data_IF_877830582431
#
_entry.id   IF_877830582431
#
_cell.length_a   1.000
_cell.length_b   1.000
_cell.length_c   1.000
_cell.angle_alpha   90.00
_cell.angle_beta   90.00
_cell.angle_gamma   90.00
#
_symmetry.space_group_name_H-M   'P 1'
#
loop_
_entity.id
_entity.type
_entity.pdbx_description
1 polymer ?
#
# COMPACT_ATOMS: atom_id res chain seq x y z
N UNK A 1 -35.87 43.71 -42.01
CA UNK A 1 -34.48 42.59 -41.73
C UNK A 1 -33.96 43.60 -41.08
N UNK A 2 -33.68 43.97 -39.75
CA UNK A 2 -32.96 44.55 -39.14
C UNK A 2 -31.48 44.17 -38.89
N UNK A 3 -30.42 44.75 -39.26
CA UNK A 3 -28.89 44.01 -39.42
C UNK A 3 -28.57 44.16 -37.91
N UNK A 4 -28.02 43.41 -37.27
CA UNK A 4 -27.65 43.90 -35.68
C UNK A 4 -26.46 44.20 -35.87
N UNK A 5 -26.10 45.61 -35.57
CA UNK A 5 -24.31 46.14 -35.69
C UNK A 5 -23.66 45.02 -34.40
N UNK A 6 -23.34 44.44 -34.10
CA UNK A 6 -22.53 44.17 -32.72
C UNK A 6 -21.18 44.65 -32.37
N UNK A 7 -21.24 45.47 -31.87
CA UNK A 7 -19.83 46.15 -31.59
C UNK A 7 -19.14 45.26 -30.47
N UNK A 8 -18.13 45.08 -30.52
CA UNK A 8 -17.37 43.90 -30.60
C UNK A 8 -16.93 44.75 -29.01
N UNK A 9 -17.00 45.54 -28.63
CA UNK A 9 -16.59 45.96 -26.96
C UNK A 9 -17.65 45.78 -26.25
N UNK A 10 -19.07 45.91 -26.20
CA UNK A 10 -19.72 45.74 -25.06
C UNK A 10 -20.41 43.95 -25.07
N UNK A 11 -20.05 43.33 -26.52
CA UNK A 11 -20.34 41.82 -26.72
C UNK A 11 -19.41 40.77 -25.57
N UNK A 12 -17.95 41.42 -25.83
CA UNK A 12 -16.81 41.03 -25.32
C UNK A 12 -17.32 41.05 -23.56
N UNK A 13 -17.65 42.50 -23.29
CA UNK A 13 -18.02 42.71 -21.69
C UNK A 13 -18.98 41.61 -21.29
N UNK A 14 -20.17 41.95 -22.22
CA UNK A 14 -21.11 40.94 -21.62
C UNK A 14 -21.05 39.50 -21.44
N UNK A 15 -19.77 38.93 -22.61
CA UNK A 15 -19.50 37.23 -22.20
C UNK A 15 -19.23 37.39 -20.90
N UNK A 16 -17.98 38.44 -20.80
CA UNK A 16 -16.92 38.27 -19.48
C UNK A 16 -18.00 38.06 -18.48
N UNK A 17 -19.29 39.14 -18.15
CA UNK A 17 -20.10 38.88 -16.80
C UNK A 17 -20.85 37.83 -16.71
N UNK A 18 -21.15 37.48 -18.17
CA UNK A 18 -21.66 35.64 -18.16
C UNK A 18 -21.23 34.50 -17.57
N UNK A 19 -19.82 34.89 -18.20
CA UNK A 19 -19.00 33.47 -17.44
C UNK A 19 -18.24 33.71 -16.22
N UNK A 20 -18.59 35.10 -15.39
CA UNK A 20 -18.37 35.73 -14.26
C UNK A 20 -19.28 34.57 -13.54
N UNK A 21 -20.67 35.38 -13.95
CA UNK A 21 -21.96 34.91 -13.25
C UNK A 21 -22.34 32.95 -13.39
N UNK A 22 -21.68 32.62 -14.43
CA UNK A 22 -21.82 31.02 -14.67
C UNK A 22 -20.62 30.30 -13.27
N UNK A 23 -19.49 31.08 -13.20
CA UNK A 23 -18.32 30.94 -12.35
C UNK A 23 -19.16 30.79 -10.86
N UNK A 24 -19.77 31.91 -10.68
CA UNK A 24 -20.03 32.46 -9.37
C UNK A 24 -21.66 31.18 -8.71
N UNK A 25 -22.56 31.49 -9.89
CA UNK A 25 -23.26 30.16 -9.31
C UNK A 25 -22.92 28.74 -9.67
N UNK A 26 -21.85 28.28 -10.60
CA UNK A 26 -20.81 26.83 -10.08
C UNK A 26 -20.71 26.64 -8.83
N UNK A 27 -19.61 28.02 -8.31
CA UNK A 27 -19.48 27.99 -6.90
C UNK A 27 -19.86 27.70 -5.79
N UNK A 28 -21.12 28.62 -6.00
CA UNK A 28 -22.36 28.40 -4.94
C UNK A 28 -22.69 27.11 -5.31
N UNK A 29 -23.11 26.33 -6.01
CA UNK A 29 -23.89 25.23 -6.23
C UNK A 29 -22.65 24.02 -5.24
N UNK A 30 -21.28 24.25 -5.70
CA UNK A 30 -19.97 23.16 -5.32
C UNK A 30 -20.12 23.38 -3.61
N UNK A 31 -20.65 24.40 -2.87
CA UNK A 31 -20.18 24.89 -1.49
C UNK A 31 -21.89 24.28 -1.27
N UNK A 32 -22.73 24.72 -1.55
CA UNK A 32 -24.73 23.87 -1.12
C UNK A 32 -24.39 22.41 -1.20
N UNK A 33 -23.63 21.53 -2.18
CA UNK A 33 -23.84 20.44 -2.49
C UNK A 33 -22.59 19.45 -1.73
N UNK A 34 -21.83 20.32 -1.16
CA UNK A 34 -20.32 19.79 -1.00
C UNK A 34 -20.18 18.69 -0.03
N UNK A 35 -21.46 17.98 0.55
CA UNK A 35 -21.63 16.65 0.56
C UNK A 35 -21.74 15.64 -0.65
N UNK A 36 -22.87 16.28 -1.51
CA UNK A 36 -22.50 15.56 -2.72
C UNK A 36 -21.23 15.52 -3.73
N UNK A 37 -20.76 16.23 -3.93
CA UNK A 37 -19.28 16.70 -3.98
C UNK A 37 -18.44 15.77 -3.97
N UNK A 38 -18.20 16.09 -2.50
CA UNK A 38 -17.05 14.94 -1.95
C UNK A 38 -17.16 13.46 -2.28
N UNK A 39 -19.14 12.78 -2.03
CA UNK A 39 -19.03 11.71 -2.37
C UNK A 39 -18.67 11.62 -3.98
N UNK A 40 -19.20 12.36 -4.80
CA UNK A 40 -18.77 11.83 -6.11
C UNK A 40 -17.29 11.79 -6.44
N UNK A 41 -16.97 12.87 -5.49
CA UNK A 41 -15.06 13.20 -5.29
C UNK A 41 -14.43 11.77 -5.18
N UNK A 42 -14.70 11.41 -3.90
CA UNK A 42 -14.77 10.16 -3.84
C UNK A 42 -14.97 8.70 -3.52
N UNK A 43 -15.83 8.66 -4.95
CA UNK A 43 -16.34 7.47 -6.09
C UNK A 43 -15.61 7.25 -6.68
N UNK A 44 -14.94 8.74 -7.66
CA UNK A 44 -14.19 8.99 -8.43
C UNK A 44 -12.46 8.24 -8.25
N UNK A 45 -11.88 8.76 -6.74
CA UNK A 45 -11.01 8.31 -6.28
C UNK A 45 -10.76 7.15 -5.65
N UNK A 46 -12.01 6.41 -5.80
CA UNK A 46 -12.29 4.75 -5.24
C UNK A 46 -11.90 4.23 -6.51
N UNK A 47 -12.53 4.87 -7.44
CA UNK A 47 -12.21 4.13 -9.02
C UNK A 47 -10.95 4.20 -9.62
N UNK A 48 -10.34 4.93 -9.10
CA UNK A 48 -8.73 5.07 -9.73
C UNK A 48 -8.11 4.66 -8.89
N UNK A 49 -8.05 4.55 -7.15
CA UNK A 49 -7.45 3.39 -6.32
C UNK A 49 -6.53 2.59 -6.96
N UNK A 50 -7.39 1.46 -7.68
CA UNK A 50 -6.29 0.16 -8.48
C UNK A 50 -5.01 0.75 -8.97
N UNK A 51 -5.24 1.99 -9.97
CA UNK A 51 -4.39 2.48 -11.08
C UNK A 51 -3.44 3.28 -10.43
N UNK A 52 -3.62 4.09 -9.17
CA UNK A 52 -2.90 4.35 -8.33
C UNK A 52 -2.29 3.31 -7.72
N UNK A 53 -2.60 2.38 -6.93
CA UNK A 53 -2.16 1.06 -6.58
C UNK A 53 -0.98 0.50 -7.69
N UNK A 54 -1.47 0.17 -8.97
CA UNK A 54 -0.47 -0.24 -9.95
C UNK A 54 0.44 0.38 -10.42
N UNK A 55 0.46 1.62 -10.36
CA UNK A 55 1.55 2.77 -10.76
C UNK A 55 2.59 2.50 -9.54
N UNK A 56 1.93 2.32 -8.29
CA UNK A 56 3.53 2.30 -7.22
C UNK A 56 3.57 0.91 -6.92
N UNK A 57 3.36 0.07 -7.05
CA UNK A 57 3.71 -1.55 -7.29
C UNK A 57 4.60 -1.06 -8.56
N UNK A 58 4.04 -0.49 -9.27
CA UNK A 58 5.36 -0.84 -10.94
C UNK A 58 6.40 0.20 -10.65
N UNK A 59 6.44 1.32 -9.87
CA UNK A 59 7.40 2.29 -9.39
C UNK A 59 8.19 1.55 -8.80
N UNK A 60 7.97 0.85 -7.54
CA UNK A 60 8.52 0.00 -6.89
C UNK A 60 9.76 -1.79 -7.24
N UNK A 61 9.35 -2.12 -8.53
CA UNK A 61 9.54 -3.13 -9.19
C UNK A 61 10.63 -2.44 -10.16
N UNK A 62 10.39 -1.41 -10.49
CA UNK A 62 11.29 -0.70 -11.96
C UNK A 62 12.99 -0.84 -11.02
N UNK A 63 13.18 -0.68 -10.10
CA UNK A 63 14.92 -1.09 -9.94
C UNK A 63 15.12 -2.34 -10.38
N UNK A 64 14.53 -3.09 -9.92
CA UNK A 64 14.81 -4.75 -9.91
C UNK A 64 14.56 -4.67 -11.38
N UNK A 65 13.30 -4.44 -12.13
CA UNK A 65 13.35 -4.50 -13.08
C UNK A 65 14.16 -3.77 -14.27
N UNK A 66 14.94 -3.17 -14.48
CA UNK A 66 15.99 -2.37 -14.46
C UNK A 66 17.25 -2.99 -14.68
N UNK A 67 17.71 -3.20 -13.39
CA UNK A 67 18.89 -4.56 -13.18
C UNK A 67 18.84 -6.04 -13.89
N UNK A 68 17.83 -6.76 -14.05
CA UNK A 68 17.44 -7.59 -14.48
C UNK A 68 17.53 -7.40 -16.46
N UNK A 69 17.00 -6.06 -16.29
CA UNK A 69 16.77 -5.88 -18.23
C UNK A 69 18.62 -5.53 -18.61
N UNK A 70 19.45 -4.98 -17.71
CA UNK A 70 20.77 -4.91 -17.81
C UNK A 70 21.39 -6.21 -17.97
N UNK A 71 21.14 -7.27 -16.89
CA UNK A 71 21.87 -8.36 -16.65
C UNK A 71 21.57 -9.59 -18.02
N UNK A 72 20.01 -9.11 -18.48
CA UNK A 72 19.71 -10.10 -19.43
C UNK A 72 20.03 -9.60 -20.90
N UNK A 73 20.30 -8.21 -20.64
CA UNK A 73 21.25 -7.60 -22.15
C UNK A 73 22.15 -7.90 -22.43
N UNK A 74 23.09 -8.12 -21.42
CA UNK A 74 24.69 -8.85 -21.47
C UNK A 74 24.81 -10.01 -21.47
N UNK A 75 23.92 -11.03 -21.13
CA UNK A 75 23.78 -12.45 -21.69
C UNK A 75 23.38 -12.76 -22.64
N UNK A 76 21.88 -12.21 -23.18
CA UNK A 76 21.78 -12.64 -24.46
C UNK A 76 22.18 -11.93 -25.69
N UNK A 77 22.30 -10.49 -25.82
CA UNK A 77 22.95 -9.63 -26.45
C UNK A 77 24.04 -10.27 -27.14
N UNK A 78 25.15 -10.63 -26.74
CA UNK A 78 26.07 -11.54 -26.83
C UNK A 78 25.72 -12.83 -28.10
N UNK A 79 24.71 -13.28 -28.00
CA UNK A 79 24.47 -14.15 -29.32
C UNK A 79 23.56 -13.18 -30.15
N UNK A 80 22.42 -12.85 -30.20
CA UNK A 80 21.18 -12.20 -30.90
C UNK A 80 20.48 -10.61 -30.46
N UNK A 81 20.59 -10.08 -31.76
CA UNK A 81 19.88 -8.93 -31.08
C UNK A 81 18.03 -8.95 -30.71
N UNK A 82 17.50 -9.25 -29.54
CA UNK A 82 15.97 -9.47 -29.48
C UNK A 82 15.38 -8.58 -28.35
N UNK A 83 15.74 -7.21 -28.35
CA UNK A 83 15.40 -6.16 -27.40
C UNK A 83 14.28 -6.45 -26.78
N UNK A 84 13.12 -7.13 -27.36
CA UNK A 84 11.51 -7.22 -27.25
C UNK A 84 11.88 -8.35 -26.55
N UNK A 85 12.16 -9.08 -26.50
CA UNK A 85 12.21 -10.86 -25.60
C UNK A 85 13.07 -10.58 -24.27
N UNK A 86 13.85 -9.39 -24.39
CA UNK A 86 14.85 -9.26 -22.97
C UNK A 86 13.94 -8.57 -21.89
N UNK A 87 13.47 -7.73 -22.70
CA UNK A 87 12.31 -6.99 -22.15
C UNK A 87 10.98 -7.77 -21.07
N UNK A 88 10.62 -8.59 -22.52
CA UNK A 88 9.56 -9.08 -21.97
C UNK A 88 9.78 -10.11 -20.62
N UNK A 89 11.01 -10.94 -21.09
CA UNK A 89 11.81 -11.72 -19.71
C UNK A 89 12.07 -10.66 -18.21
N UNK A 90 12.41 -9.65 -18.43
CA UNK A 90 12.71 -9.03 -17.61
C UNK A 90 11.90 -7.96 -16.38
N UNK A 91 10.65 -8.23 -17.08
CA UNK A 91 9.15 -7.67 -16.37
C UNK A 91 8.79 -9.10 -15.99
N UNK A 92 8.58 -10.00 -16.48
CA UNK A 92 8.25 -11.63 -15.84
C UNK A 92 9.09 -11.50 -14.97
N UNK A 93 10.10 -11.86 -15.06
CA UNK A 93 11.19 -11.89 -13.85
C UNK A 93 10.78 -11.12 -12.52
N UNK A 94 11.08 -9.67 -12.75
CA UNK A 94 10.82 -8.78 -11.91
C UNK A 94 9.23 -9.01 -10.91
N UNK A 95 8.55 -9.29 -11.42
CA UNK A 95 7.04 -9.46 -11.44
C UNK A 95 6.93 -11.23 -10.54
N UNK A 96 7.85 -11.94 -10.93
CA UNK A 96 7.83 -13.20 -10.21
C UNK A 96 8.93 -13.32 -8.79
N UNK A 97 9.75 -12.29 -9.31
CA UNK A 97 10.83 -11.79 -8.43
C UNK A 97 9.88 -11.45 -7.13
N UNK A 98 9.49 -9.90 -7.32
CA UNK A 98 8.48 -9.50 -6.40
C UNK A 98 7.32 -10.08 -5.59
N UNK A 99 6.61 -10.82 -6.72
CA UNK A 99 5.38 -11.79 -6.20
C UNK A 99 5.77 -12.90 -5.09
N UNK A 100 7.22 -13.62 -5.32
CA UNK A 100 7.74 -14.75 -4.58
C UNK A 100 8.06 -13.94 -3.45
N UNK A 101 8.83 -13.12 -3.37
CA UNK A 101 9.10 -12.04 -2.07
C UNK A 101 8.31 -11.63 -1.20
N UNK A 102 7.07 -10.92 -1.58
CA UNK A 102 5.94 -11.00 -1.01
C UNK A 102 5.20 -12.47 -0.31
N UNK A 103 5.45 -13.38 -1.08
CA UNK A 103 4.56 -14.70 -0.33
C UNK A 103 5.37 -15.24 0.44
N UNK A 104 6.62 -15.13 0.27
CA UNK A 104 7.66 -15.87 0.96
C UNK A 104 7.40 -14.97 2.42
N UNK A 105 7.48 -13.87 2.26
CA UNK A 105 6.92 -12.88 3.34
C UNK A 105 6.15 -13.60 4.33
N UNK A 106 5.28 -13.53 3.32
CA UNK A 106 3.76 -13.92 4.30
C UNK A 106 3.38 -14.91 4.72
N UNK A 107 4.58 -15.94 4.11
CA UNK A 107 4.54 -17.60 4.47
C UNK A 107 5.35 -18.12 5.61
N UNK A 108 6.51 -16.40 6.02
CA UNK A 108 7.16 -16.46 7.02
C UNK A 108 6.51 -16.16 8.55
N UNK A 109 6.04 -14.59 8.18
CA UNK A 109 5.36 -14.01 8.98
C UNK A 109 4.00 -14.59 10.02
N UNK A 110 2.91 -15.07 9.08
CA UNK A 110 1.70 -15.51 9.44
C UNK A 110 2.18 -16.40 10.57
N UNK A 111 2.75 -17.82 10.17
CA UNK A 111 2.82 -18.60 11.05
C UNK A 111 3.42 -18.44 12.56
N UNK A 112 4.34 -17.06 12.05
CA UNK A 112 5.32 -17.14 13.81
C UNK A 112 4.50 -16.17 14.43
N UNK A 113 3.83 -15.50 13.78
CA UNK A 113 2.48 -14.47 14.95
C UNK A 113 1.35 -15.41 15.15
N UNK A 114 1.13 -16.48 14.79
CA UNK A 114 0.24 -17.43 14.84
C UNK A 114 0.58 -18.55 16.23
N UNK A 115 1.66 -18.27 16.22
CA UNK A 115 2.49 -19.61 16.89
C UNK A 115 2.67 -18.52 18.35
N UNK A 116 3.08 -17.01 18.06
CA UNK A 116 3.55 -16.34 19.47
C UNK A 116 2.10 -16.29 20.26
N UNK A 117 0.91 -16.06 19.37
CA UNK A 117 -0.09 -15.89 19.87
C UNK A 117 -1.12 -17.22 20.65
N UNK A 118 -0.71 -18.13 20.07
CA UNK A 118 -1.09 -19.55 20.83
C UNK A 118 -0.53 -19.97 21.59
N UNK A 119 1.01 -19.42 21.86
CA UNK A 119 1.90 -19.51 23.12
C UNK A 119 1.54 -18.52 24.01
N UNK A 120 1.22 -17.44 23.88
CA UNK A 120 0.39 -16.29 24.78
C UNK A 120 -0.75 -16.86 25.34
N UNK A 121 -1.66 -16.97 24.68
CA UNK A 121 -2.95 -17.96 25.09
C UNK A 121 -2.61 -19.08 26.44
N UNK A 122 -1.86 -19.84 25.94
CA UNK A 122 -1.46 -21.52 26.73
C UNK A 122 -1.25 -20.98 27.64
N UNK A 123 -0.35 -20.06 27.90
CA UNK A 123 0.45 -18.92 28.97
C UNK A 123 -0.58 -18.34 30.07
N UNK A 124 -1.80 -18.21 29.35
CA UNK A 124 -2.66 -17.06 30.21
C UNK A 124 -3.10 -17.60 31.16
N UNK A 125 -3.48 -19.31 31.79
CA UNK A 125 -3.50 -19.18 32.59
C UNK A 125 -3.20 -19.41 33.48
N UNK A 126 -1.37 -19.98 33.61
CA UNK A 126 -0.24 -19.08 34.41
C UNK A 126 0.02 -17.97 34.86
N UNK A 127 -0.42 -17.27 33.86
CA UNK A 127 -0.11 -15.33 34.25
C UNK A 127 -1.55 -14.72 34.87
N UNK A 128 -2.18 -15.21 34.97
CA UNK A 128 -3.37 -15.25 35.54
C UNK A 128 -3.13 -15.65 37.16
N UNK A 129 -2.98 -16.93 37.25
CA UNK A 129 -2.34 -17.15 38.57
C UNK A 129 -1.43 -16.48 39.29
N UNK A 130 0.01 -16.05 38.59
CA UNK A 130 0.81 -15.65 39.43
C UNK A 130 0.41 -14.23 39.46
N UNK A 131 -0.72 -13.50 38.86
CA UNK A 131 -1.22 -12.20 39.06
C UNK A 131 -2.33 -12.08 40.55
N UNK A 132 -2.84 -13.41 40.37
CA UNK A 132 -3.76 -13.63 41.63
C UNK A 132 -2.80 -13.61 43.03
N UNK A 133 -2.05 -14.46 42.66
CA UNK A 133 -0.96 -14.64 44.25
C UNK A 133 -0.02 -14.14 44.27
N UNK A 134 0.37 -12.77 43.40
CA UNK A 134 0.80 -11.51 43.59
C UNK A 134 0.24 -10.35 44.26
N UNK A 135 -1.36 -10.19 43.69
CA UNK A 135 -2.28 -9.58 44.43
C UNK A 135 -2.84 -9.82 45.52
N UNK A 136 -2.96 -11.26 46.05
CA UNK A 136 -3.10 -12.23 47.19
C UNK A 136 -1.73 -11.39 48.42
N UNK A 137 -0.64 -11.57 47.78
CA UNK A 137 0.22 -11.48 48.74
C UNK A 137 0.64 -9.91 48.77
N UNK A 138 0.01 -8.71 48.22
CA UNK A 138 -0.15 -7.73 48.50
C UNK A 138 -0.82 -7.01 49.13
N UNK A 139 -2.41 -7.52 49.08
CA UNK A 139 -3.32 -7.65 49.91
C UNK A 139 -3.85 -8.52 51.28
N UNK A 140 -2.98 -8.83 51.90
CA UNK A 140 -2.69 -9.38 52.97
C UNK A 140 -3.02 -8.51 53.92
N UNK A 141 -2.83 -7.40 54.20
CA UNK A 141 -2.97 -6.45 54.98
C UNK A 141 -3.79 -5.55 54.95
N UNK A 142 -5.03 -6.02 54.00
CA UNK A 142 -6.48 -5.03 53.80
C UNK A 142 -7.61 -6.70 53.38
N UNK A 143 -7.82 -7.48 54.36
CA UNK A 143 -8.78 -8.42 54.40
C UNK A 143 -9.97 -7.95 53.44
N UNK A 144 -10.98 -7.09 53.67
CA UNK A 144 -12.00 -6.48 52.96
C UNK A 144 -11.96 -5.93 51.83
N UNK A 145 -10.67 -5.63 50.95
CA UNK A 145 -10.63 -5.68 49.58
C UNK A 145 -9.63 -6.96 49.19
N UNK A 146 -9.19 -7.77 49.56
CA UNK A 146 -8.79 -9.01 49.25
C UNK A 146 -10.49 -10.10 48.58
N UNK A 147 -11.55 -10.06 49.36
CA UNK A 147 -12.45 -10.83 49.24
C UNK A 147 -13.07 -10.32 48.13
N UNK A 148 -13.24 -8.80 47.76
CA UNK A 148 -14.02 -8.49 46.35
C UNK A 148 -13.18 -8.65 45.37
N UNK A 149 -11.84 -8.46 45.43
CA UNK A 149 -10.39 -9.11 44.11
C UNK A 149 -10.82 -10.61 43.61
N UNK A 150 -11.11 -11.20 45.26
CA UNK A 150 -11.14 -12.39 44.87
C UNK A 150 -12.86 -13.41 44.21
N UNK A 151 -13.34 -12.08 44.54
CA UNK A 151 -14.97 -12.22 43.81
C UNK A 151 -14.91 -11.90 42.31
N UNK A 152 -13.98 -11.05 41.69
CA UNK A 152 -14.31 -10.29 40.45
C UNK A 152 -13.12 -11.41 39.65
N UNK A 153 -12.32 -11.77 40.27
CA UNK A 153 -11.44 -13.03 39.41
C UNK A 153 -11.86 -13.84 38.72
N UNK A 154 -13.30 -14.44 39.20
CA UNK A 154 -13.70 -15.80 38.50
C UNK A 154 -14.51 -15.48 37.53
N UNK A 155 -15.22 -13.67 37.60
CA UNK A 155 -15.35 -12.77 36.23
C UNK A 155 -14.24 -12.35 35.17
N UNK A 156 -13.34 -11.62 35.95
CA UNK A 156 -12.38 -11.79 34.85
C UNK A 156 -11.87 -12.88 34.11
N UNK A 157 -11.36 -14.26 34.94
CA UNK A 157 -11.11 -15.19 34.00
C UNK A 157 -11.84 -16.01 33.07
N UNK A 158 -13.21 -16.21 33.65
CA UNK A 158 -14.52 -16.45 32.31
C UNK A 158 -13.90 -15.64 31.11
N UNK A 159 -14.36 -14.05 31.20
CA UNK A 159 -14.04 -13.11 30.80
C UNK A 159 -13.16 -13.53 29.53
N UNK A 160 -12.05 -13.20 29.95
CA UNK A 160 -10.27 -13.85 29.31
C UNK A 160 -10.78 -15.14 28.77
N UNK A 161 -10.73 -16.05 29.27
CA UNK A 161 -10.91 -17.26 28.46
C UNK A 161 -12.29 -17.48 27.02
N UNK A 162 -13.32 -16.71 27.62
CA UNK A 162 -14.10 -16.57 26.26
C UNK A 162 -14.07 -15.41 24.99
N UNK A 163 -13.18 -14.62 25.57
CA UNK A 163 -12.28 -13.92 24.43
C UNK A 163 -11.50 -14.63 23.67
N UNK A 164 -10.37 -15.35 24.32
CA UNK A 164 -9.27 -16.34 23.87
C UNK A 164 -10.13 -17.33 22.89
N UNK A 165 -10.80 -18.01 23.54
CA UNK A 165 -12.07 -19.01 22.31
C UNK A 165 -12.34 -18.34 21.21
N UNK A 166 -12.56 -17.56 21.46
CA UNK A 166 -13.70 -16.14 19.93
C UNK A 166 -12.43 -16.38 19.33
N UNK A 167 -11.01 -15.66 19.60
CA UNK A 167 -10.24 -14.86 18.81
C UNK A 167 -9.38 -15.89 18.42
N UNK A 168 -8.86 -16.75 18.87
CA UNK A 168 -7.40 -17.89 18.37
C UNK A 168 -8.26 -18.46 16.87
N UNK A 169 -9.43 -19.41 17.21
CA UNK A 169 -9.73 -19.87 16.07
C UNK A 169 -10.26 -18.89 14.78
N UNK A 170 -10.80 -18.01 14.98
CA UNK A 170 -11.08 -16.42 13.94
C UNK A 170 -9.15 -16.61 13.43
N UNK A 171 -8.43 -15.63 14.29
CA UNK A 171 -6.99 -15.77 13.71
C UNK A 171 -6.66 -17.29 12.95
N UNK A 172 -6.90 -18.29 13.12
CA UNK A 172 -6.35 -19.34 12.48
C UNK A 172 -7.11 -19.96 11.45
N UNK A 173 -8.06 -19.37 11.68
CA UNK A 173 -9.14 -19.60 9.83
C UNK A 173 -8.56 -18.50 8.95
N UNK A 174 -8.37 -17.30 9.56
CA UNK A 174 -7.52 -16.06 8.44
C UNK A 174 -6.67 -16.27 7.81
N UNK A 175 -5.39 -16.84 8.57
CA UNK A 175 -4.08 -17.47 8.45
C UNK A 175 -4.27 -18.41 7.46
N UNK A 176 -5.32 -19.66 7.95
CA UNK A 176 -5.10 -20.44 7.07
C UNK A 176 -5.66 -19.92 5.71
N UNK A 177 -6.46 -19.02 5.32
CA UNK A 177 -7.25 -18.75 4.10
C UNK A 177 -6.30 -18.12 3.40
N UNK A 178 -5.21 -17.52 4.15
CA UNK A 178 -4.05 -16.59 3.50
C UNK A 178 -3.12 -17.78 3.17
N UNK A 179 -2.42 -19.01 3.74
CA UNK A 179 -2.01 -20.14 2.92
C UNK A 179 -2.20 -20.49 2.51
N UNK A 180 -3.67 -20.66 2.20
CA UNK A 180 -3.97 -22.02 1.76
C UNK A 180 -4.23 -21.50 -0.02
N UNK A 181 -3.52 -20.31 -0.22
CA UNK A 181 -4.31 -19.09 -1.62
C UNK A 181 -5.49 -19.51 -2.01
N UNK A 182 -6.53 -19.69 -1.18
CA UNK A 182 -7.84 -19.91 -1.06
C UNK A 182 -8.87 -18.52 -0.74
N UNK A 183 -8.65 -17.79 -2.14
CA UNK A 183 -10.08 -17.49 -2.56
C UNK A 183 -11.20 -16.85 -1.85
N UNK A 184 -10.98 -16.48 -0.77
CA UNK A 184 -12.29 -16.11 0.44
C UNK A 184 -11.80 -14.17 0.85
N UNK A 185 -10.92 -13.46 0.50
CA UNK A 185 -11.04 -12.53 0.28
C UNK A 185 -11.37 -11.65 -1.16
N UNK A 186 -12.49 -12.07 -1.51
CA UNK A 186 -12.99 -11.02 -3.00
C UNK A 186 -13.62 -9.92 -2.69
N UNK A 187 -14.00 -9.11 -1.52
CA UNK A 187 -14.03 -7.85 -1.49
C UNK A 187 -13.16 -6.78 -1.51
N UNK A 188 -11.70 -7.30 -1.24
CA UNK A 188 -10.23 -6.60 -0.94
C UNK A 188 -9.22 -7.05 -1.85
N UNK A 189 -9.13 -8.39 -2.12
CA UNK A 189 -7.93 -8.76 -3.10
C UNK A 189 -8.22 -8.44 -4.59
N UNK A 190 -9.64 -8.12 -4.88
CA UNK A 190 -10.37 -7.34 -6.05
C UNK A 190 -9.17 -6.60 -6.75
N UNK A 191 -9.45 -5.15 -5.91
CA UNK A 191 -9.04 -3.99 -6.12
C UNK A 191 -6.84 -4.27 -6.26
N UNK A 192 -6.10 -4.89 -5.51
CA UNK A 192 -4.91 -5.61 -5.52
C UNK A 192 -4.54 -6.21 -6.37
N UNK A 193 -5.60 -7.52 -7.13
CA UNK A 193 -5.27 -7.81 -8.21
C UNK A 193 -5.36 -7.16 -9.53
N UNK A 194 -6.53 -6.65 -9.73
CA UNK A 194 -6.54 -5.48 -10.68
C UNK A 194 -5.47 -4.37 -10.67
N UNK A 195 -4.88 -3.61 -9.39
CA UNK A 195 -3.85 -2.88 -9.11
C UNK A 195 -2.42 -3.60 -9.81
N UNK A 196 -2.53 -5.23 -9.32
CA UNK A 196 -1.47 -5.84 -9.89
C UNK A 196 -1.64 -6.17 -11.81
N UNK A 197 -2.14 -6.48 -12.09
CA UNK A 197 -2.27 -6.53 -13.53
C UNK A 197 -2.16 -5.20 -14.63
N UNK A 198 -2.79 -4.13 -13.75
CA UNK A 198 -2.39 -2.91 -14.09
C UNK A 198 -0.59 -2.24 -13.88
N UNK A 199 -0.02 -2.57 -12.99
CA UNK A 199 1.60 -2.30 -12.52
C UNK A 199 2.18 -2.92 -14.34
N UNK A 200 1.52 -4.42 -14.17
CA UNK A 200 2.70 -5.14 -15.24
C UNK A 200 2.53 -4.57 -16.66
N UNK A 201 1.15 -3.76 -17.37
CA UNK A 201 1.14 -3.27 -18.49
C UNK A 201 2.06 -2.02 -17.91
N UNK A 202 2.23 -1.01 -16.77
CA UNK A 202 3.14 -0.28 -16.87
C UNK A 202 4.67 -0.67 -16.78
N UNK A 203 4.83 -1.70 -16.46
CA UNK A 203 5.77 -1.88 -16.64
C UNK A 203 6.57 -2.42 -17.71
N UNK A 204 5.95 -3.11 -18.96
CA UNK A 204 5.63 -3.44 -20.36
C UNK A 204 5.75 -2.49 -21.36
N UNK A 205 4.85 -1.56 -20.83
CA UNK A 205 4.82 -0.67 -21.64
C UNK A 205 5.46 1.12 -21.20
N UNK A 206 6.34 1.22 -20.18
CA UNK A 206 6.90 2.32 -19.46
C UNK A 206 7.12 3.53 -20.76
N UNK A 207 7.95 3.13 -21.66
CA UNK A 207 8.25 3.73 -22.83
C UNK A 207 6.88 4.52 -23.32
N UNK A 208 6.49 3.81 -24.00
CA UNK A 208 5.15 4.29 -24.09
C UNK A 208 4.08 5.35 -23.54
N UNK A 209 4.14 4.95 -22.22
CA UNK A 209 3.50 5.82 -21.34
C UNK A 209 4.53 7.19 -20.74
N UNK A 210 5.64 7.10 -21.05
CA UNK A 210 6.80 8.36 -20.56
C UNK A 210 6.51 9.30 -22.03
N UNK A 211 6.88 8.57 -23.10
CA UNK A 211 6.57 9.28 -24.71
C UNK A 211 5.10 9.89 -24.63
N UNK A 212 3.55 9.32 -24.40
CA UNK A 212 2.50 9.54 -24.79
C UNK A 212 2.47 10.84 -23.47
N UNK A 213 3.21 11.25 -21.85
CA UNK A 213 3.19 12.00 -20.87
C UNK A 213 4.35 13.05 -21.45
N UNK A 214 5.65 12.88 -22.57
CA UNK A 214 6.22 14.29 -22.78
C UNK A 214 5.35 14.92 -23.92
N UNK A 215 4.59 14.03 -24.82
CA UNK A 215 3.97 14.93 -26.12
C UNK A 215 2.59 15.91 -25.31
N UNK A 216 2.12 15.25 -24.24
CA UNK A 216 0.47 15.66 -23.33
C UNK A 216 1.55 17.13 -22.58
N UNK A 217 2.36 16.93 -22.13
CA UNK A 217 3.03 17.98 -21.37
C UNK A 217 3.68 19.01 -22.29
N UNK A 218 4.04 18.66 -23.79
CA UNK A 218 4.78 19.86 -25.11
C UNK A 218 3.39 20.08 -26.01
N UNK A 219 2.36 19.53 -25.79
CA UNK A 219 1.28 20.15 -26.03
C UNK A 219 0.01 21.09 -25.29
N UNK A 220 0.76 20.69 -24.30
CA UNK A 220 -0.30 21.98 -23.10
C UNK A 220 0.54 23.34 -22.47
N UNK A 221 1.80 23.20 -23.19
CA UNK A 221 2.86 24.41 -22.42
C UNK A 221 3.71 24.45 -23.98
N UNK A 222 4.05 25.66 -23.63
CA UNK A 222 4.97 26.34 -24.21
C UNK A 222 6.61 25.83 -24.37
N UNK A 223 7.33 25.25 -25.57
CA UNK A 223 8.31 25.02 -25.66
C UNK A 223 9.13 25.17 -24.25
N UNK A 224 9.65 26.21 -24.28
CA UNK A 224 10.76 26.61 -22.77
C UNK A 224 10.16 25.96 -21.52
N UNK A 225 8.81 26.21 -21.51
CA UNK A 225 8.08 25.75 -20.31
C UNK A 225 7.80 24.09 -20.07
N UNK A 226 7.61 23.39 -20.86
CA UNK A 226 7.86 22.27 -21.27
C UNK A 226 9.14 21.39 -20.57
N UNK A 227 10.11 22.06 -21.67
CA UNK A 227 11.75 21.54 -21.18
C UNK A 227 12.04 21.52 -19.73
N UNK A 228 11.16 23.00 -19.04
CA UNK A 228 11.35 22.75 -17.60
C UNK A 228 11.20 21.79 -16.73
N UNK A 229 9.36 21.55 -16.81
CA UNK A 229 8.64 20.60 -16.53
C UNK A 229 9.49 19.18 -16.32
N UNK A 230 9.52 19.14 -17.83
CA UNK A 230 10.18 17.54 -17.90
C UNK A 230 11.87 17.62 -17.17
N UNK A 231 12.26 18.35 -17.11
CA UNK A 231 13.75 18.54 -16.31
C UNK A 231 13.39 18.47 -14.47
N UNK A 232 12.33 19.37 -14.27
CA UNK A 232 11.86 18.59 -13.21
C UNK A 232 11.27 17.60 -12.25
N UNK A 233 10.49 17.21 -13.44
CA UNK A 233 9.97 15.53 -13.08
C UNK A 233 11.35 14.59 -13.06
N UNK A 234 12.22 14.82 -14.36
CA UNK A 234 13.44 13.90 -14.21
C UNK A 234 14.35 14.03 -13.53
N UNK A 235 14.21 15.02 -12.66
CA UNK A 235 15.19 15.36 -11.07
C UNK A 235 14.30 14.79 -10.25
N UNK A 236 12.98 14.94 -10.05
CA UNK A 236 11.98 13.98 -9.06
C UNK A 236 12.52 12.96 -9.07
N UNK A 237 11.58 12.18 -10.10
CA UNK A 237 12.22 10.85 -10.79
C UNK A 237 13.42 9.96 -9.96
N UNK A 238 14.83 10.51 -10.47
CA UNK A 238 15.60 10.19 -10.00
C UNK A 238 16.12 10.24 -8.66
N UNK A 239 15.46 11.73 -7.51
CA UNK A 239 15.54 11.58 -6.53
C UNK A 239 14.81 10.35 -5.59
N UNK A 240 13.24 10.32 -5.93
CA UNK A 240 12.43 8.90 -5.18
C UNK A 240 12.98 8.18 -5.59
N UNK A 241 13.69 7.25 -6.94
CA UNK A 241 14.24 6.29 -7.20
C UNK A 241 15.24 5.76 -6.75
N UNK A 242 16.38 6.93 -6.10
CA UNK A 242 17.45 6.45 -5.51
C UNK A 242 16.96 6.70 -4.15
N UNK A 243 16.07 7.50 -3.50
CA UNK A 243 15.24 6.71 -1.85
C UNK A 243 14.81 5.77 -1.99
N UNK A 244 13.91 5.13 -2.89
CA UNK A 244 12.97 4.02 -2.73
C UNK A 244 14.01 2.99 -2.79
N UNK A 245 15.09 2.53 -3.07
CA UNK A 245 15.91 1.61 -3.42
C UNK A 245 17.10 2.11 -2.08
N UNK A 246 17.19 3.05 -2.36
CA UNK A 246 18.21 3.25 -0.86
C UNK A 246 17.20 2.42 0.24
N UNK A 247 15.87 3.00 0.29
CA UNK A 247 15.02 2.30 2.03
C UNK A 247 15.18 0.59 1.63
N UNK A 248 14.78 -0.08 0.52
CA UNK A 248 14.66 -1.28 -0.06
C UNK A 248 16.01 -1.87 0.74
N UNK A 249 17.14 -1.27 0.53
CA UNK A 249 18.39 -1.41 1.11
C UNK A 249 18.68 -1.47 2.85
N UNK A 250 18.03 -0.22 3.29
CA UNK A 250 18.58 -0.18 4.16
C UNK A 250 17.36 -1.24 5.47
N UNK A 251 16.24 -1.43 4.83
CA UNK A 251 15.40 -2.72 5.57
C UNK A 251 16.02 -3.47 5.21
N UNK A 252 16.37 -4.19 4.46
CA UNK A 252 17.52 -6.00 3.62
C UNK A 252 18.42 -5.68 4.89
N UNK A 253 19.09 -4.63 5.19
CA UNK A 253 20.09 -4.35 5.91
C UNK A 253 20.09 -4.88 7.64
N UNK A 254 18.79 -3.82 7.57
CA UNK A 254 18.29 -3.83 9.18
C UNK A 254 17.31 -5.48 9.67
N UNK A 255 17.10 -5.79 8.26
CA UNK A 255 16.41 -7.52 8.47
C UNK A 255 17.67 -8.65 8.36
N UNK A 256 18.73 -8.38 8.41
CA UNK A 256 19.59 -9.18 8.31
C UNK A 256 20.35 -9.04 9.59
N UNK A 257 20.26 -7.69 9.95
CA UNK A 257 21.33 -7.49 11.20
C UNK A 257 20.36 -8.50 12.28
N UNK A 258 18.79 -8.01 11.80
CA UNK A 258 17.91 -8.42 13.10
C UNK A 258 18.01 -10.06 13.09
N UNK A 259 18.22 -10.58 12.11
CA UNK A 259 18.22 -11.92 12.22
C UNK A 259 19.71 -12.47 12.86
N UNK A 260 20.50 -12.22 12.15
CA UNK A 260 21.69 -12.77 12.66
C UNK A 260 21.80 -12.35 14.66
N UNK A 261 21.50 -11.12 14.77
CA UNK A 261 21.47 -11.04 16.14
C UNK A 261 20.29 -11.61 16.86
N UNK A 262 18.97 -11.84 16.24
CA UNK A 262 18.52 -13.22 17.06
C UNK A 262 18.41 -14.28 17.63
N UNK A 263 19.33 -15.06 15.83
CA UNK A 263 20.21 -16.15 15.62
C UNK A 263 21.48 -16.20 16.85
N UNK A 264 22.11 -15.23 17.77
CA UNK A 264 23.04 -15.13 18.36
C UNK A 264 22.54 -15.04 19.38
N UNK A 265 21.50 -14.53 20.11
CA UNK A 265 20.98 -14.25 20.93
C UNK A 265 20.00 -15.86 21.57
N UNK A 266 19.84 -16.45 20.80
CA UNK A 266 18.97 -17.78 20.93
C UNK A 266 17.61 -17.66 21.17
N UNK A 267 17.17 -16.15 21.09
CA UNK A 267 15.61 -16.18 21.33
C UNK A 267 14.80 -17.52 20.08
N UNK A 268 14.04 -18.33 20.74
CA UNK A 268 13.39 -19.41 19.39
C UNK A 268 12.41 -18.52 19.14
N UNK A 269 12.73 -17.04 18.61
CA UNK A 269 11.64 -16.76 17.09
C UNK A 269 12.60 -16.14 16.11
N UNK A 270 14.44 -16.64 16.17
CA UNK A 270 15.13 -16.40 15.15
C UNK A 270 14.84 -17.92 14.52
N UNK A 271 13.61 -18.52 13.51
CA UNK A 271 13.65 -19.30 12.76
C UNK A 271 12.77 -20.83 13.46
#
# INVERSE_FOLDING_TARGET
MMKIDWNSKYTTISAYAVIVFCICTLIMLVIVKFASVTAVAAKFLKAIAPIIWGFAIAYLLNPIMVRLEALFKKLIEKKAPHPKLCRTLAVVCSVVIGLGAISALVAIIVPQVLESVQTIFENVPLYMQNIYTWTNSMLENYPDVAAYVNEQYDTIRTTVFNAINNIVPNLTQWASKLKDGAVGVIGGVGNFAIGFIVSVYFLTDKEKFLAQGRKLVTALFPLRTSAHVLDICNKTNRSVMNFLSGNILDSLIIGCICFIAMKIMGLEYAL
#
